data_IF_346542982285
#
_entry.id   IF_346542982285
#
_cell.length_a   1.000
_cell.length_b   1.000
_cell.length_c   1.000
_cell.angle_alpha   90.00
_cell.angle_beta   90.00
_cell.angle_gamma   90.00
#
_symmetry.space_group_name_H-M   'P 1'
#
loop_
_entity.id
_entity.type
_entity.pdbx_description
1 polymer ?
#
# COMPACT_ATOMS: atom_id res chain seq x y z
N UNK A 1 2.10 27.35 -15.89
CA UNK A 1 3.09 26.82 -16.49
C UNK A 1 2.92 25.57 -16.99
N UNK A 2 3.40 25.17 -18.42
CA UNK A 2 3.49 23.87 -18.57
C UNK A 2 3.53 23.25 -18.19
N UNK A 3 2.36 21.90 -17.99
CA UNK A 3 2.25 20.44 -17.19
C UNK A 3 3.19 19.65 -17.41
N UNK A 4 3.78 18.74 -16.09
CA UNK A 4 4.80 17.65 -17.11
C UNK A 4 3.97 16.59 -17.10
N UNK A 5 2.60 16.16 -17.80
CA UNK A 5 2.29 15.04 -17.99
C UNK A 5 2.40 14.32 -18.75
N UNK A 6 1.92 13.06 -18.90
CA UNK A 6 2.68 11.68 -19.62
C UNK A 6 0.86 11.17 -20.44
N UNK A 7 0.42 10.85 -21.43
CA UNK A 7 -0.69 10.59 -21.84
C UNK A 7 -0.24 9.36 -23.24
N UNK A 8 -0.43 8.78 -22.64
CA UNK A 8 -0.28 7.49 -23.62
C UNK A 8 -1.33 7.38 -25.05
N UNK A 9 -0.69 7.00 -25.82
CA UNK A 9 -1.83 6.53 -27.06
C UNK A 9 -2.70 5.75 -26.91
N UNK A 10 -3.07 5.35 -25.67
CA UNK A 10 -4.24 3.75 -25.59
C UNK A 10 -5.03 5.06 -24.68
N UNK A 11 -4.18 5.92 -23.50
CA UNK A 11 -5.80 6.85 -23.10
C UNK A 11 -6.08 7.49 -23.88
N UNK A 12 -5.27 8.01 -24.47
CA UNK A 12 -5.43 9.46 -25.63
C UNK A 12 -6.68 8.92 -26.64
N UNK A 13 -6.95 7.56 -27.10
CA UNK A 13 -7.81 6.83 -27.59
C UNK A 13 -9.09 6.45 -26.86
N UNK A 14 -9.12 6.79 -25.66
CA UNK A 14 -10.82 6.63 -25.09
C UNK A 14 -11.03 7.89 -24.27
N UNK A 15 -10.15 9.16 -24.30
CA UNK A 15 -10.89 10.30 -24.17
C UNK A 15 -11.35 11.14 -25.08
N UNK A 16 -10.36 10.62 -26.24
CA UNK A 16 -10.36 11.55 -27.44
C UNK A 16 -8.69 12.56 -27.20
N UNK A 17 -8.52 13.23 -28.63
CA UNK A 17 -7.77 14.07 -28.65
C UNK A 17 -7.64 15.17 -28.48
N UNK A 18 -8.92 15.67 -28.63
CA UNK A 18 -9.56 16.44 -28.32
C UNK A 18 -9.09 17.33 -26.76
N UNK A 19 -9.57 16.14 -26.05
CA UNK A 19 -9.48 15.86 -24.13
C UNK A 19 -7.64 15.99 -23.65
N UNK A 20 -7.30 15.04 -24.67
CA UNK A 20 -5.67 14.80 -24.47
C UNK A 20 -5.06 16.13 -24.89
N UNK A 21 -5.34 16.51 -25.81
CA UNK A 21 -4.78 18.52 -26.30
C UNK A 21 -4.75 19.07 -24.69
N UNK A 22 -6.36 18.83 -24.37
CA UNK A 22 -6.74 20.02 -23.12
C UNK A 22 -5.85 19.78 -21.68
N UNK A 23 -5.32 18.23 -21.46
CA UNK A 23 -4.73 17.85 -20.45
C UNK A 23 -3.11 18.30 -20.47
N UNK A 24 -2.67 18.20 -21.46
CA UNK A 24 -1.06 18.48 -22.20
C UNK A 24 -0.53 19.45 -21.69
N UNK A 25 -1.64 20.88 -22.25
CA UNK A 25 -1.84 22.10 -21.83
C UNK A 25 -2.09 22.62 -20.63
N UNK A 26 -2.92 21.51 -19.80
CA UNK A 26 -2.91 22.09 -18.12
C UNK A 26 -4.31 21.94 -18.12
N UNK A 27 -5.35 22.46 -18.64
CA UNK A 27 -6.88 22.40 -18.62
C UNK A 27 -7.40 20.84 -18.64
N UNK A 28 -7.85 21.00 -17.36
CA UNK A 28 -8.79 19.80 -16.51
C UNK A 28 -7.48 19.03 -15.58
N UNK A 29 -6.50 19.36 -15.72
CA UNK A 29 -5.47 18.35 -14.47
C UNK A 29 -5.36 19.18 -13.32
N UNK A 30 -5.19 18.74 -12.31
CA UNK A 30 -4.90 18.70 -10.63
C UNK A 30 -3.47 19.73 -10.82
N UNK A 31 -2.93 20.32 -10.25
CA UNK A 31 -1.95 21.15 -10.00
C UNK A 31 -1.54 19.96 -9.07
N UNK A 32 -2.17 19.72 -7.48
CA UNK A 32 -1.78 19.01 -6.63
C UNK A 32 -2.76 17.25 -6.80
N UNK A 33 -2.01 16.01 -6.74
CA UNK A 33 -2.90 15.34 -7.21
C UNK A 33 -2.27 14.19 -5.97
N UNK A 34 -2.68 13.23 -5.38
CA UNK A 34 -2.59 11.95 -4.86
C UNK A 34 -2.30 11.02 -6.11
N UNK A 35 -1.03 10.36 -5.41
CA UNK A 35 -0.58 9.11 -6.90
C UNK A 35 -1.51 8.00 -6.52
N UNK A 36 -2.23 7.91 -7.72
CA UNK A 36 -3.08 6.51 -7.43
C UNK A 36 -2.64 5.17 -7.23
N UNK A 37 -1.20 4.94 -6.83
CA UNK A 37 -0.33 4.18 -7.11
C UNK A 37 -0.13 4.20 -5.80
N UNK A 38 1.03 5.04 -5.13
CA UNK A 38 1.36 5.36 -3.84
C UNK A 38 1.21 5.68 -2.76
N UNK A 39 -0.22 6.44 -3.36
CA UNK A 39 -1.05 7.74 -2.23
C UNK A 39 -0.47 8.79 -1.93
N UNK A 40 0.87 9.27 -2.15
CA UNK A 40 2.10 10.32 -1.93
C UNK A 40 1.43 11.64 -2.55
N UNK A 41 1.09 12.56 -2.01
CA UNK A 41 0.99 13.85 -2.71
C UNK A 41 2.30 14.27 -3.54
N UNK A 42 1.38 14.40 -4.92
CA UNK A 42 2.29 14.61 -5.98
C UNK A 42 2.14 15.92 -6.45
N UNK A 43 3.06 16.66 -7.56
CA UNK A 43 2.55 18.23 -8.24
C UNK A 43 2.86 18.22 -9.40
N UNK A 44 1.77 18.12 -10.53
CA UNK A 44 1.66 18.00 -12.00
C UNK A 44 2.86 18.98 -12.37
N UNK A 45 2.69 20.13 -11.76
CA UNK A 45 4.14 21.37 -12.36
C UNK A 45 4.84 21.49 -11.69
N UNK A 46 5.99 20.36 -11.10
CA UNK A 46 6.99 20.08 -10.37
C UNK A 46 8.04 18.80 -11.21
N UNK A 47 6.87 17.76 -11.52
CA UNK A 47 7.51 16.23 -11.52
C UNK A 47 6.72 15.81 -12.82
N UNK A 48 7.10 14.78 -12.98
CA UNK A 48 6.62 14.00 -14.34
C UNK A 48 5.52 13.35 -14.00
N UNK A 49 4.38 13.62 -14.38
CA UNK A 49 3.31 12.74 -13.92
C UNK A 49 2.37 11.91 -14.93
N UNK A 50 2.05 10.56 -14.60
CA UNK A 50 0.81 9.84 -15.87
C UNK A 50 -0.39 9.94 -15.27
N UNK A 51 -1.22 10.00 -16.01
CA UNK A 51 -2.40 9.72 -16.40
C UNK A 51 -2.99 8.24 -16.81
N UNK A 52 -3.85 7.92 -15.58
CA UNK A 52 -4.32 6.52 -15.63
C UNK A 52 -5.54 6.67 -15.63
N UNK A 53 -6.52 5.78 -16.95
CA UNK A 53 -8.19 6.01 -16.97
C UNK A 53 -8.51 4.43 -16.79
N UNK A 54 -9.21 4.62 -15.61
CA UNK A 54 -9.69 3.34 -15.26
C UNK A 54 -11.33 3.58 -16.28
N UNK A 55 -11.32 2.48 -16.35
CA UNK A 55 -12.44 2.16 -17.28
C UNK A 55 -13.57 1.31 -16.69
N UNK A 56 -14.66 0.95 -16.92
CA UNK A 56 -15.60 0.50 -16.26
C UNK A 56 -16.54 0.08 -17.22
N UNK A 57 -17.98 -1.03 -17.26
CA UNK A 57 -18.93 -0.93 -18.74
C UNK A 57 -19.76 0.68 -18.64
N UNK A 58 -19.54 1.21 -17.62
CA UNK A 58 -20.30 2.59 -18.32
C UNK A 58 -19.70 3.98 -17.82
N UNK A 59 -18.61 3.19 -16.66
CA UNK A 59 -18.06 5.05 -16.43
C UNK A 59 -16.58 5.07 -16.53
N UNK A 60 -15.92 5.97 -16.78
CA UNK A 60 -14.39 6.25 -16.89
C UNK A 60 -14.07 7.07 -15.92
N UNK A 61 -12.76 7.00 -15.01
CA UNK A 61 -12.21 7.51 -14.27
C UNK A 61 -10.60 8.34 -14.09
N UNK A 62 -10.74 9.22 -14.87
CA UNK A 62 -9.10 9.66 -15.24
C UNK A 62 -8.45 10.18 -13.71
N UNK A 63 -7.46 9.62 -13.59
CA UNK A 63 -6.55 9.72 -12.48
C UNK A 63 -4.95 9.92 -13.05
N UNK A 64 -4.28 10.47 -11.36
CA UNK A 64 -2.74 11.04 -11.74
C UNK A 64 -2.14 9.81 -11.08
N UNK A 65 -1.24 9.41 -11.77
CA UNK A 65 0.60 8.72 -10.88
C UNK A 65 1.50 9.62 -11.19
N UNK A 66 2.63 9.15 -9.98
CA UNK A 66 4.26 9.62 -10.43
C UNK A 66 4.40 8.61 -11.62
N UNK A 67 5.01 9.05 -12.47
CA UNK A 67 5.23 8.40 -14.16
C UNK A 67 6.73 7.49 -13.29
N UNK A 68 7.14 7.78 -12.34
CA UNK A 68 8.02 6.22 -11.87
C UNK A 68 7.49 5.51 -11.03
N UNK A 69 6.46 5.54 -10.60
CA UNK A 69 5.55 4.67 -10.11
C UNK A 69 4.38 3.75 -11.18
N UNK A 70 4.01 4.47 -12.06
CA UNK A 70 3.24 3.77 -12.99
C UNK A 70 3.11 4.13 -14.09
N UNK A 71 3.06 3.80 -15.73
CA UNK A 71 3.36 4.27 -16.77
C UNK A 71 1.79 4.43 -16.85
N UNK A 72 1.45 5.90 -18.17
CA UNK A 72 0.19 6.01 -18.52
C UNK A 72 -0.25 4.88 -19.32
N UNK A 73 -1.47 4.38 -18.58
CA UNK A 73 -2.15 3.25 -19.23
C UNK A 73 -3.83 3.24 -19.17
N UNK A 74 -4.29 2.98 -19.74
CA UNK A 74 -6.14 2.21 -19.05
C UNK A 74 -5.87 1.18 -18.94
N UNK A 75 -6.96 1.41 -17.29
CA UNK A 75 -7.08 -0.09 -16.67
C UNK A 75 -8.06 -0.48 -16.30
N UNK A 76 -8.39 -1.51 -17.20
CA UNK A 76 -10.11 -2.13 -17.16
C UNK A 76 -10.16 -1.96 -15.32
N UNK A 77 -11.17 -1.82 -15.28
CA UNK A 77 -11.62 -2.66 -13.23
C UNK A 77 -13.38 -2.50 -13.18
N UNK A 78 -13.68 -3.23 -12.50
CA UNK A 78 -15.31 -3.58 -12.43
C UNK A 78 -16.23 -2.42 -12.02
N UNK A 79 -17.16 -2.25 -12.27
CA UNK A 79 -18.29 -0.87 -11.85
C UNK A 79 -18.21 -0.77 -10.85
N UNK A 80 -18.56 -1.53 -9.57
CA UNK A 80 -18.45 -1.71 -8.62
C UNK A 80 -17.33 -0.74 -7.50
N UNK A 81 -16.11 -1.04 -8.22
CA UNK A 81 -14.69 -0.94 -7.75
C UNK A 81 -14.35 0.96 -8.16
N UNK A 82 -15.20 0.81 -9.67
CA UNK A 82 -15.16 2.41 -10.00
C UNK A 82 -15.89 3.51 -8.73
N UNK A 83 -17.04 2.47 -8.57
CA UNK A 83 -18.21 3.67 -7.65
C UNK A 83 -17.69 3.82 -6.81
N UNK A 84 -16.87 2.78 -5.85
CA UNK A 84 -16.18 2.94 -4.78
C UNK A 84 -15.10 4.30 -4.36
N UNK A 85 -14.29 4.33 -5.72
CA UNK A 85 -13.14 5.20 -6.42
C UNK A 85 -13.79 6.46 -5.96
N UNK A 86 -14.63 6.61 -6.79
CA UNK A 86 -15.48 8.25 -7.02
C UNK A 86 -16.19 8.35 -5.63
N UNK A 87 -17.21 7.84 -4.78
CA UNK A 87 -17.00 8.16 -3.49
C UNK A 87 -16.07 8.97 -3.21
N UNK A 88 -15.30 8.32 -2.58
CA UNK A 88 -13.67 8.45 -1.66
C UNK A 88 -13.20 10.27 -2.57
N UNK A 89 -13.53 10.25 -3.93
CA UNK A 89 -13.19 10.89 -4.60
C UNK A 89 -14.39 12.60 -4.33
N UNK A 90 -15.33 12.56 -4.41
CA UNK A 90 -16.20 13.16 -4.69
C UNK A 90 -16.42 13.72 -3.29
N UNK A 91 -16.69 12.88 -2.08
CA UNK A 91 -16.72 13.54 -0.31
C UNK A 91 -18.23 13.44 -0.46
N UNK A 92 -18.77 12.74 -0.78
CA UNK A 92 -20.33 13.07 -0.39
C UNK A 92 -20.75 12.09 0.73
N UNK A 93 -20.85 13.02 1.92
CA UNK A 93 -21.81 12.55 2.89
C UNK A 93 -23.43 12.72 2.85
N UNK A 94 -24.36 12.09 3.10
CA UNK A 94 -25.69 11.91 2.68
C UNK A 94 -26.00 14.04 2.86
N UNK A 95 -27.09 14.32 1.89
CA UNK A 95 -27.10 15.66 1.54
C UNK A 95 -28.34 15.94 3.37
N UNK A 96 -28.49 17.03 3.88
CA UNK A 96 -28.86 17.60 5.07
C UNK A 96 -30.47 17.61 4.67
N UNK A 97 -31.40 17.77 5.49
CA UNK A 97 -32.70 18.02 5.77
C UNK A 97 -33.21 19.78 5.81
N UNK A 98 -34.01 20.57 5.52
CA UNK A 98 -34.19 21.75 5.52
C UNK A 98 -34.53 22.55 6.82
N UNK A 99 -34.24 23.60 7.34
CA UNK A 99 -33.67 24.27 8.68
C UNK A 99 -35.25 25.01 9.44
N UNK A 100 -34.06 25.19 10.57
CA UNK A 100 -35.08 26.13 11.74
C UNK A 100 -33.47 26.91 12.11
N UNK A 101 -34.12 28.13 12.83
CA UNK A 101 -33.52 29.19 12.48
C UNK A 101 -32.25 29.27 13.64
N UNK A 102 -31.99 30.33 13.49
CA UNK A 102 -30.18 31.05 14.09
C UNK A 102 -30.70 31.86 15.18
N UNK A 103 -30.06 31.44 16.53
CA UNK A 103 -29.19 32.65 17.08
C UNK A 103 -27.90 32.40 17.26
N UNK A 104 -26.63 33.06 17.12
CA UNK A 104 -25.84 34.06 17.70
C UNK A 104 -24.14 33.38 17.62
N UNK A 105 -23.07 34.13 17.05
CA UNK A 105 -21.75 33.34 16.50
C UNK A 105 -21.04 33.43 18.12
N UNK A 106 -20.51 32.40 18.21
CA UNK A 106 -19.46 32.11 18.81
C UNK A 106 -18.29 31.40 18.07
N UNK A 107 -16.97 32.15 18.26
CA UNK A 107 -15.42 31.68 17.98
C UNK A 107 -15.27 30.53 17.31
N UNK A 108 -14.39 30.84 16.35
CA UNK A 108 -13.44 29.29 15.46
C UNK A 108 -13.45 28.50 16.91
N UNK A 109 -14.16 27.19 16.79
CA UNK A 109 -13.76 25.84 17.15
C UNK A 109 -12.86 25.03 15.96
N UNK A 110 -11.99 24.46 16.41
CA UNK A 110 -10.37 23.86 15.88
C UNK A 110 -11.61 22.60 15.62
N UNK A 111 -11.17 21.88 14.25
CA UNK A 111 -12.15 20.16 13.64
C UNK A 111 -11.23 19.38 14.88
N UNK A 112 -12.49 18.82 15.32
CA UNK A 112 -12.18 18.02 16.26
C UNK A 112 -11.82 16.66 15.44
N UNK A 113 -10.55 16.10 16.03
CA UNK A 113 -10.00 14.67 15.54
C UNK A 113 -10.85 13.58 15.53
N UNK A 114 -11.99 12.85 15.26
CA UNK A 114 -12.71 11.81 15.04
C UNK A 114 -12.92 11.02 13.88
N UNK A 115 -12.50 10.12 13.30
CA UNK A 115 -12.45 9.13 12.32
C UNK A 115 -11.16 8.51 12.52
N UNK A 116 -11.09 7.78 13.06
CA UNK A 116 -9.47 6.82 13.24
C UNK A 116 -9.39 5.87 11.99
N UNK A 117 -8.79 6.53 10.78
CA UNK A 117 -8.21 5.89 9.53
C UNK A 117 -7.56 4.96 10.05
N UNK A 118 -7.58 3.58 10.03
CA UNK A 118 -6.95 2.62 9.91
C UNK A 118 -5.81 2.46 9.21
N UNK A 119 -4.84 2.64 9.40
CA UNK A 119 -3.69 2.65 8.42
C UNK A 119 -3.41 1.29 7.54
N UNK A 120 -3.61 1.19 6.47
CA UNK A 120 -3.28 0.24 5.40
C UNK A 120 -1.68 -0.48 5.19
N UNK A 121 -1.61 -1.40 5.53
CA UNK A 121 -0.17 -2.48 5.18
C UNK A 121 0.30 -2.54 4.02
N UNK A 122 1.43 -1.37 3.54
CA UNK A 122 2.24 -1.98 2.49
C UNK A 122 3.21 -3.31 2.47
N UNK A 123 3.39 -3.74 1.26
CA UNK A 123 4.14 -5.31 1.03
C UNK A 123 5.16 -4.83 0.51
N UNK A 124 6.71 -5.11 0.19
CA UNK A 124 7.53 -5.36 -0.71
C UNK A 124 7.95 -6.28 -0.65
N UNK A 125 8.16 -7.11 -1.79
CA UNK A 125 8.11 -8.22 -2.13
C UNK A 125 10.28 -8.79 -2.26
N UNK A 126 11.04 -9.33 -1.90
CA UNK A 126 12.46 -9.00 -2.19
C UNK A 126 13.14 -10.09 -1.59
N UNK A 127 14.30 -10.43 -2.12
CA UNK A 127 15.08 -11.14 -1.87
C UNK A 127 16.19 -10.58 -0.36
N UNK A 128 16.55 -11.44 0.51
CA UNK A 128 17.11 -11.02 1.58
C UNK A 128 18.09 -12.29 2.24
N UNK A 129 19.66 -11.82 1.72
CA UNK A 129 20.75 -12.71 2.19
C UNK A 129 20.47 -12.64 3.86
N UNK A 130 20.75 -14.08 4.08
CA UNK A 130 20.58 -14.13 5.96
C UNK A 130 21.77 -15.28 5.45
N UNK A 131 22.70 -15.74 6.77
CA UNK A 131 24.24 -16.05 6.06
C UNK A 131 24.20 -16.09 4.61
N UNK A 132 24.91 -16.87 4.19
CA UNK A 132 25.07 -17.33 2.97
C UNK A 132 23.88 -17.90 2.05
N UNK A 133 22.61 -17.72 2.11
CA UNK A 133 21.62 -18.21 1.51
C UNK A 133 20.67 -16.61 1.02
N UNK A 134 20.54 -16.65 -0.26
CA UNK A 134 19.85 -15.68 -0.44
C UNK A 134 18.00 -16.22 -0.24
N UNK A 135 17.43 -15.75 0.93
CA UNK A 135 15.76 -15.94 1.15
C UNK A 135 14.90 -15.15 0.84
N UNK A 136 13.72 -15.39 0.47
CA UNK A 136 12.30 -14.68 -0.42
C UNK A 136 11.73 -14.03 0.68
N UNK A 137 11.86 -12.57 1.04
CA UNK A 137 10.77 -11.59 2.01
C UNK A 137 9.78 -11.21 1.43
N UNK A 138 9.05 -11.00 2.72
CA UNK A 138 8.14 -10.20 2.65
C UNK A 138 8.39 -8.41 3.65
N UNK A 139 9.09 -7.34 3.15
CA UNK A 139 8.71 -6.41 4.20
C UNK A 139 7.68 -5.52 4.42
N UNK A 140 7.08 -5.48 5.55
CA UNK A 140 5.69 -5.00 5.53
C UNK A 140 5.78 -4.07 6.70
N UNK A 141 5.27 -2.99 6.08
CA UNK A 141 5.07 -1.29 6.39
C UNK A 141 3.61 -0.46 6.67
N UNK A 142 3.10 -0.08 7.51
CA UNK A 142 1.92 0.81 7.44
C UNK A 142 1.94 2.11 7.13
N UNK A 143 1.18 2.39 6.25
CA UNK A 143 1.51 4.04 6.02
C UNK A 143 0.91 4.87 7.18
N UNK A 144 0.70 4.42 8.58
CA UNK A 144 0.50 5.14 9.30
C UNK A 144 0.71 4.38 10.64
N UNK A 145 0.83 4.97 12.09
CA UNK A 145 0.61 4.32 13.56
C UNK A 145 -0.26 3.48 13.22
N UNK A 146 -0.36 2.77 13.91
CA UNK A 146 -1.18 1.28 14.04
C UNK A 146 -1.62 1.49 16.06
N UNK A 147 -3.17 1.30 15.98
CA UNK A 147 -3.43 1.76 17.36
C UNK A 147 -4.10 0.08 17.72
N UNK A 148 -4.23 -0.14 18.66
CA UNK A 148 -5.33 -1.74 19.13
C UNK A 148 -7.09 -0.74 19.09
N UNK A 149 -7.69 -1.58 17.79
CA UNK A 149 -9.25 -1.32 17.92
C UNK A 149 -9.89 -1.04 19.23
N UNK A 150 -10.80 0.35 19.11
CA UNK A 150 -11.08 0.40 20.21
C UNK A 150 -10.35 1.10 21.63
N UNK A 151 -9.07 1.48 21.14
CA UNK A 151 -7.90 2.07 22.17
C UNK A 151 -8.05 3.74 21.99
N UNK A 152 -8.20 4.57 22.94
CA UNK A 152 -8.07 5.91 22.96
C UNK A 152 -6.50 6.45 22.75
N UNK A 153 -5.48 5.38 23.10
CA UNK A 153 -4.18 4.99 22.62
C UNK A 153 -3.77 6.04 21.28
N UNK A 154 -2.75 7.01 21.33
CA UNK A 154 -1.97 7.45 19.78
C UNK A 154 -0.82 7.22 19.88
N UNK A 155 -0.43 5.74 20.82
CA UNK A 155 1.21 5.57 20.29
C UNK A 155 1.00 4.46 19.22
N UNK A 156 1.66 3.95 18.82
CA UNK A 156 1.95 3.13 17.65
C UNK A 156 2.90 2.16 18.51
N UNK A 157 1.12 0.88 17.89
CA UNK A 157 1.69 -0.71 18.71
C UNK A 157 1.95 -2.10 18.14
N UNK A 158 2.17 -0.98 16.27
CA UNK A 158 2.19 -1.90 15.52
C UNK A 158 2.93 -3.26 15.94
N UNK A 159 4.62 -2.95 16.66
CA UNK A 159 5.71 -3.98 16.73
C UNK A 159 5.00 -4.90 18.02
N UNK A 160 4.43 -4.13 18.75
CA UNK A 160 3.85 -4.46 19.99
C UNK A 160 2.99 -6.03 19.65
N UNK A 161 1.74 -6.14 18.82
CA UNK A 161 0.97 -6.56 18.61
C UNK A 161 1.59 -7.44 17.43
N UNK A 162 2.42 -7.37 16.49
CA UNK A 162 3.34 -8.73 15.89
C UNK A 162 3.78 -9.68 16.98
N UNK A 163 4.40 -8.82 17.75
CA UNK A 163 5.39 -9.67 19.03
C UNK A 163 4.76 -10.17 19.52
N UNK A 164 3.30 -10.26 20.06
CA UNK A 164 1.86 -11.12 20.45
C UNK A 164 1.62 -12.14 19.82
N UNK A 165 1.69 -12.04 18.46
CA UNK A 165 1.62 -13.10 17.22
C UNK A 165 2.63 -14.01 17.26
N UNK A 166 3.91 -13.79 18.07
CA UNK A 166 4.99 -15.02 17.97
C UNK A 166 6.27 -14.30 17.29
N UNK A 167 5.94 -13.41 16.43
CA UNK A 167 7.40 -12.30 16.27
C UNK A 167 8.72 -12.12 16.96
N UNK A 168 9.94 -12.18 16.63
CA UNK A 168 10.50 -11.83 17.44
C UNK A 168 11.47 -10.43 16.80
N UNK A 169 12.14 -9.69 17.82
CA UNK A 169 12.61 -8.33 17.49
C UNK A 169 14.05 -8.92 16.91
N UNK A 170 14.44 -8.25 15.86
CA UNK A 170 15.46 -8.44 15.08
C UNK A 170 16.77 -7.62 15.52
N UNK A 171 17.85 -8.68 15.88
CA UNK A 171 19.06 -8.32 16.69
C UNK A 171 20.01 -7.83 15.28
N UNK A 172 20.03 -8.91 14.68
CA UNK A 172 21.35 -9.28 13.00
C UNK A 172 19.86 -10.26 12.64
N UNK A 173 20.32 -8.92 10.68
CA UNK A 173 19.28 -9.68 9.50
C UNK A 173 19.86 -10.60 9.09
N UNK A 174 21.45 -11.13 9.55
CA UNK A 174 22.18 -12.33 9.17
C UNK A 174 21.32 -13.42 10.41
N UNK A 175 20.79 -13.27 10.93
CA UNK A 175 20.62 -14.65 11.82
C UNK A 175 18.97 -14.86 11.03
N UNK A 176 18.30 -16.25 10.90
CA UNK A 176 17.42 -16.27 10.83
C UNK A 176 16.38 -16.36 11.29
N UNK A 177 15.05 -15.58 11.71
CA UNK A 177 14.45 -15.65 12.51
C UNK A 177 13.28 -16.90 13.17
N UNK A 178 12.96 -17.11 14.44
CA UNK A 178 11.98 -17.93 14.76
C UNK A 178 10.84 -18.34 13.74
N UNK A 179 10.89 -19.73 13.48
CA UNK A 179 9.96 -20.20 12.63
C UNK A 179 8.18 -20.10 13.57
N UNK A 180 7.05 -19.53 13.00
CA UNK A 180 5.91 -19.27 13.49
C UNK A 180 5.18 -19.63 12.29
N UNK A 181 4.59 -21.03 12.65
CA UNK A 181 3.87 -22.12 12.26
C UNK A 181 2.14 -21.71 12.05
N UNK A 182 2.14 -20.52 12.42
CA UNK A 182 0.21 -20.26 13.05
C UNK A 182 0.30 -19.11 11.70
N UNK A 183 1.37 -18.52 11.02
CA UNK A 183 1.32 -17.92 10.06
C UNK A 183 1.44 -18.26 8.41
N UNK A 184 1.20 -17.81 7.08
CA UNK A 184 1.61 -18.23 6.25
C UNK A 184 1.41 -17.30 5.19
N UNK A 185 2.20 -17.38 3.82
CA UNK A 185 2.38 -16.30 2.96
C UNK A 185 1.84 -17.17 1.66
N UNK A 186 0.46 -17.07 1.51
CA UNK A 186 -0.42 -17.70 0.09
C UNK A 186 0.08 -17.20 -1.09
N UNK A 187 1.15 -18.19 -1.78
CA UNK A 187 1.33 -17.48 -3.08
C UNK A 187 0.59 -18.98 -4.01
N UNK A 188 0.28 -17.91 -5.29
CA UNK A 188 -0.51 -19.12 -5.74
C UNK A 188 -0.26 -18.18 -7.38
N UNK A 189 -0.56 -19.54 -8.26
CA UNK A 189 -0.60 -19.26 -9.68
C UNK A 189 0.89 -18.09 -9.93
N UNK A 190 2.36 -17.81 -9.14
CA UNK A 190 3.68 -17.35 -9.06
C UNK A 190 3.49 -15.71 -8.24
N UNK A 191 1.75 -15.68 -7.76
CA UNK A 191 2.17 -13.95 -7.25
C UNK A 191 1.43 -14.54 -6.05
N UNK A 192 1.53 -13.24 -5.14
CA UNK A 192 1.40 -13.31 -4.01
C UNK A 192 -0.19 -12.47 -3.65
N UNK A 193 -0.74 -13.25 -2.83
CA UNK A 193 -2.26 -13.25 -2.54
C UNK A 193 -2.37 -12.77 -1.33
N UNK A 194 -1.72 -13.33 -0.30
CA UNK A 194 -2.37 -12.80 1.21
C UNK A 194 -0.80 -13.14 2.10
N UNK A 195 -0.90 -12.87 3.54
CA UNK A 195 -0.65 -13.62 4.69
C UNK A 195 -1.54 -13.50 5.31
N UNK A 196 -1.52 -14.63 5.93
CA UNK A 196 -2.87 -15.71 6.73
C UNK A 196 -2.07 -15.61 8.14
N UNK A 197 -3.12 -15.58 9.05
CA UNK A 197 -2.64 -15.52 10.51
C UNK A 197 -3.55 -16.69 11.22
N UNK A 198 -3.36 -17.03 11.94
CA UNK A 198 -4.30 -18.12 12.86
C UNK A 198 -5.36 -17.31 13.08
N UNK A 199 -6.32 -18.03 12.84
CA UNK A 199 -7.70 -17.44 12.82
C UNK A 199 -8.77 -18.18 13.78
N UNK A 200 -9.88 -18.06 14.13
CA UNK A 200 -11.05 -18.86 15.12
C UNK A 200 -10.98 -20.32 14.92
N UNK A 201 -11.19 -21.34 16.06
CA UNK A 201 -11.25 -22.51 15.71
C UNK A 201 -10.25 -23.39 14.85
N UNK A 202 -9.05 -22.72 14.97
CA UNK A 202 -8.07 -23.46 14.00
C UNK A 202 -7.94 -22.98 12.16
N UNK A 203 -9.14 -22.21 11.79
CA UNK A 203 -9.07 -21.55 10.34
C UNK A 203 -8.06 -20.35 10.62
N UNK A 204 -7.62 -20.26 9.25
CA UNK A 204 -6.74 -19.38 8.98
C UNK A 204 -7.74 -18.01 8.51
N UNK A 205 -7.40 -16.88 8.75
CA UNK A 205 -7.87 -15.68 8.69
C UNK A 205 -7.04 -14.80 7.65
N UNK A 206 -7.10 -14.05 6.88
CA UNK A 206 -6.23 -12.67 5.89
C UNK A 206 -5.88 -12.12 6.79
N UNK A 207 -4.82 -11.91 7.41
CA UNK A 207 -4.39 -10.27 7.91
C UNK A 207 -3.99 -9.72 7.14
N UNK A 208 -3.29 -9.48 5.59
CA UNK A 208 -3.41 -9.31 4.81
C UNK A 208 -3.61 -9.28 3.16
N UNK A 209 -4.61 -9.01 2.95
CA UNK A 209 -4.63 -9.36 1.24
C UNK A 209 -4.47 -8.38 0.10
N UNK A 210 -3.71 -8.68 -0.58
CA UNK A 210 -3.63 -7.65 -2.17
C UNK A 210 -4.98 -7.54 -2.96
N UNK A 211 -5.11 -6.21 -2.86
CA UNK A 211 -6.26 -5.94 -4.21
C UNK A 211 -6.04 -6.47 -5.08
N UNK A 212 -4.89 -6.95 -5.78
CA UNK A 212 -4.38 -7.61 -6.58
C UNK A 212 -3.20 -8.14 -6.78
N UNK A 213 -3.59 -9.45 -6.97
CA UNK A 213 -2.18 -10.23 -6.36
C UNK A 213 -0.30 -10.23 -6.87
N UNK A 214 0.26 -9.32 -6.40
CA UNK A 214 1.40 -9.34 -6.19
C UNK A 214 2.32 -10.11 -7.34
N UNK A 215 2.95 -9.44 -8.62
CA UNK A 215 4.16 -10.14 -9.13
C UNK A 215 5.23 -10.04 -7.85
N UNK A 216 6.10 -11.33 -7.67
CA UNK A 216 7.24 -11.87 -7.20
C UNK A 216 8.50 -12.10 -8.34
N UNK A 217 9.52 -11.42 -8.23
CA UNK A 217 10.72 -11.76 -9.15
C UNK A 217 10.72 -13.44 -9.26
N UNK A 218 11.53 -13.74 -10.54
CA UNK A 218 11.83 -15.13 -10.28
C UNK A 218 12.69 -15.77 -9.23
N UNK A 219 13.76 -14.70 -8.86
CA UNK A 219 14.21 -15.13 -8.32
C UNK A 219 13.87 -15.32 -6.41
N UNK A 220 12.85 -14.63 -6.26
CA UNK A 220 11.94 -14.87 -5.08
C UNK A 220 11.04 -16.02 -5.21
N UNK A 221 11.10 -16.63 -6.26
CA UNK A 221 9.76 -17.28 -6.61
C UNK A 221 10.96 -19.18 -6.68
N UNK A 222 11.50 -19.12 -7.29
CA UNK A 222 12.58 -20.57 -6.81
C UNK A 222 13.27 -20.68 -5.20
N UNK A 223 13.35 -19.62 -4.99
CA UNK A 223 14.00 -19.46 -3.33
C UNK A 223 12.63 -20.12 -2.35
N UNK A 224 11.24 -18.95 -3.23
CA UNK A 224 10.19 -19.69 -1.80
C UNK A 224 9.91 -21.34 -1.86
N UNK A 225 9.23 -21.84 -3.50
CA UNK A 225 9.86 -23.16 -4.04
C UNK A 225 10.87 -23.93 -2.97
N UNK A 226 11.97 -23.36 -3.21
CA UNK A 226 13.14 -24.58 -2.43
C UNK A 226 12.70 -24.40 -0.72
N UNK A 227 12.33 -23.38 -0.56
CA UNK A 227 12.82 -23.06 0.75
C UNK A 227 11.06 -23.51 1.68
N UNK A 228 10.26 -23.43 0.54
CA UNK A 228 8.77 -23.73 1.52
C UNK A 228 8.74 -23.02 2.53
N UNK A 229 8.99 -21.57 2.20
CA UNK A 229 9.19 -20.67 3.83
C UNK A 229 9.63 -19.55 3.11
N UNK A 230 9.20 -18.41 3.85
CA UNK A 230 9.09 -16.70 3.44
C UNK A 230 9.51 -16.41 4.72
N UNK A 231 10.50 -15.46 4.85
CA UNK A 231 10.62 -14.59 5.73
C UNK A 231 9.60 -13.14 6.23
N UNK A 232 9.23 -13.08 6.88
CA UNK A 232 8.43 -11.77 6.89
C UNK A 232 9.62 -10.45 7.99
N UNK A 233 9.52 -9.14 7.24
CA UNK A 233 10.24 -8.65 8.55
C UNK A 233 9.11 -7.51 8.48
N UNK A 234 8.73 -6.86 9.92
CA UNK A 234 7.83 -5.84 9.92
C UNK A 234 8.53 -4.61 10.66
N UNK A 235 8.04 -3.10 9.84
CA UNK A 235 8.70 -2.03 11.00
C UNK A 235 7.68 -0.78 11.22
N UNK A 236 7.98 0.22 11.95
CA UNK A 236 6.85 0.98 11.78
C UNK A 236 6.88 2.17 10.48
N UNK A 237 5.38 2.57 10.43
CA UNK A 237 5.49 3.77 9.46
C UNK A 237 6.78 4.68 9.37
N UNK A 238 7.72 4.83 7.90
CA UNK A 238 8.79 5.40 7.68
C UNK A 238 9.38 4.50 8.22
N UNK A 239 9.92 3.80 8.77
CA UNK A 239 11.28 2.98 9.11
C UNK A 239 11.78 2.36 8.23
N UNK A 240 11.68 1.78 7.03
CA UNK A 240 11.92 1.00 5.82
C UNK A 240 11.84 2.47 5.00
N UNK A 241 10.17 2.60 4.55
CA UNK A 241 10.15 3.34 3.28
C UNK A 241 10.70 2.26 1.71
N UNK A 242 10.32 3.23 0.81
CA UNK A 242 10.55 2.63 -0.85
C UNK A 242 11.87 1.96 -1.13
N UNK A 243 11.97 0.79 -1.35
CA UNK A 243 13.54 0.51 -1.60
C UNK A 243 13.29 -0.17 -2.89
N UNK A 244 13.59 0.43 -4.30
CA UNK A 244 14.10 0.11 -5.41
C UNK A 244 14.61 -1.14 -5.28
N UNK A 245 15.56 -1.71 -4.66
CA UNK A 245 16.84 -2.65 -4.43
C UNK A 245 16.90 -3.43 -3.37
N UNK A 246 17.70 -4.53 -3.75
CA UNK A 246 17.41 -5.36 -2.46
C UNK A 246 19.11 -5.33 -1.49
N UNK A 247 19.80 -4.53 -2.36
CA UNK A 247 21.04 -4.06 -1.66
C UNK A 247 20.43 -2.76 -0.51
N UNK A 248 19.79 -1.88 -0.81
CA UNK A 248 19.06 -0.79 0.02
C UNK A 248 17.92 -1.22 0.67
N UNK A 249 17.20 -2.54 0.69
CA UNK A 249 16.19 -3.30 1.36
C UNK A 249 17.08 -3.26 2.17
N UNK A 250 17.91 -4.35 2.04
CA UNK A 250 19.11 -5.14 3.03
C UNK A 250 19.42 -4.11 4.48
N UNK A 251 20.05 -3.03 3.87
CA UNK A 251 20.24 -1.60 4.56
C UNK A 251 19.65 -0.95 5.22
N UNK A 252 18.07 -1.18 4.68
CA UNK A 252 17.03 -0.33 5.62
C UNK A 252 16.80 -1.28 6.35
N UNK A 253 16.52 -2.65 7.01
CA UNK A 253 16.44 -3.71 7.60
C UNK A 253 17.34 -3.51 8.48
N UNK A 254 18.91 -3.88 8.10
CA UNK A 254 19.68 -3.24 9.32
C UNK A 254 20.01 -2.08 9.71
N UNK A 255 19.57 -0.72 9.57
CA UNK A 255 18.88 -0.29 10.17
C UNK A 255 18.01 0.13 11.31
N UNK A 256 16.98 -0.68 11.12
CA UNK A 256 16.25 -0.80 11.41
C UNK A 256 15.75 -1.83 12.40
N UNK A 257 17.26 -2.53 12.44
CA UNK A 257 17.42 -4.02 13.52
C UNK A 257 17.92 -2.87 14.44
N UNK A 258 19.17 -2.06 14.24
CA UNK A 258 19.88 -1.68 15.27
C UNK A 258 18.84 -0.42 15.60
N UNK A 259 18.00 0.32 15.23
CA UNK A 259 17.25 0.71 16.48
C UNK A 259 15.88 0.30 16.76
N UNK A 260 15.82 -1.32 17.12
CA UNK A 260 15.21 -1.91 17.54
C UNK A 260 13.63 -1.63 17.14
N UNK A 261 13.56 -1.12 15.99
CA UNK A 261 12.23 -1.36 15.34
C UNK A 261 11.87 -2.05 14.25
N UNK A 262 12.09 -3.14 14.33
CA UNK A 262 12.22 -4.33 13.35
C UNK A 262 11.85 -5.85 14.19
N UNK A 263 10.62 -6.59 14.03
CA UNK A 263 10.54 -7.40 13.97
C UNK A 263 10.47 -8.55 13.10
N UNK A 264 10.74 -9.92 13.27
CA UNK A 264 10.59 -11.10 11.96
C UNK A 264 10.16 -12.34 12.22
N UNK A 265 9.57 -13.33 11.42
CA UNK A 265 9.68 -14.30 11.79
C UNK A 265 9.23 -14.90 10.46
N UNK A 266 9.94 -16.79 10.20
CA UNK A 266 9.66 -17.32 9.30
C UNK A 266 8.02 -18.00 9.21
N UNK A 267 7.68 -17.91 8.15
CA UNK A 267 6.30 -18.60 7.58
C UNK A 267 6.47 -19.55 6.52
N UNK A 268 5.66 -20.71 6.71
CA UNK A 268 5.23 -21.36 5.71
C UNK A 268 4.55 -21.28 4.52
N UNK A 269 5.14 -21.47 3.54
CA UNK A 269 4.30 -21.02 2.10
C UNK A 269 2.45 -22.35 2.26
N UNK A 270 1.49 -21.01 1.88
CA UNK A 270 0.71 -21.57 1.26
C UNK A 270 -0.07 -21.84 -0.25
N UNK A 271 -0.55 -22.72 -0.69
CA UNK A 271 -0.85 -22.55 -1.77
C UNK A 271 -0.34 -22.91 -3.07
N UNK A 272 0.72 -23.58 -2.82
CA UNK A 272 1.95 -23.62 -3.60
C UNK A 272 1.34 -25.84 -4.23
#
# INVERSE_FOLDING_TARGET
MPRMLDVSADVRAEIGDEEADRLLVGDGAPGNYDCTSCRTPGDSEQERTSTVLFVGEETAVLAFAHATCIPSQVVPVSEEQLQGAVRSITGEDPAPRPPAPEPAPAAPAAPAPGGGRQATLGITCGLVLVGDELRPALVVEPDGPIVRPGSTSQQDEFLTLLMEQGFRQVEDVNQLPVMNHGWSALLAMGKLHAVLQPGNAGSQAAWWQAHQPLPVSDGWRQAATKTQTVLMYAAPAGAIGHQPREDLMRTALEKAARNGALVAAVMPLAGT
#
